data_IF_646163043503
#
_entry.id   IF_646163043503
#
_cell.length_a   1.000
_cell.length_b   1.000
_cell.length_c   1.000
_cell.angle_alpha   90.00
_cell.angle_beta   90.00
_cell.angle_gamma   90.00
#
_symmetry.space_group_name_H-M   'P 1'
#
loop_
_entity.id
_entity.type
_entity.pdbx_description
1 polymer ?
#
# COMPACT_ATOMS: atom_id res chain seq x y z
N UNK A 1 -5.98 -4.48 -2.70
CA UNK A 1 -5.02 -4.54 -1.29
C UNK A 1 -4.57 -3.05 -0.81
N UNK A 2 -3.95 -2.53 -1.98
CA UNK A 2 -3.23 -1.54 -1.38
C UNK A 2 -4.10 0.13 -0.94
N UNK A 3 -5.36 0.15 -1.99
CA UNK A 3 -6.23 1.06 -1.79
C UNK A 3 -6.91 1.33 -0.50
N UNK A 4 -7.17 0.22 -0.21
CA UNK A 4 -7.98 -0.22 1.19
C UNK A 4 -6.94 -0.22 2.41
N UNK A 5 -6.06 -0.43 2.04
CA UNK A 5 -4.95 -0.30 3.40
C UNK A 5 -4.75 1.49 3.33
N UNK A 6 -4.65 1.78 2.29
CA UNK A 6 -4.34 3.87 2.16
C UNK A 6 -5.49 4.48 2.74
N UNK A 7 -6.80 4.01 2.04
CA UNK A 7 -8.09 4.79 2.05
C UNK A 7 -8.50 4.68 3.55
N UNK A 8 -7.94 3.93 4.40
CA UNK A 8 -8.73 3.47 5.65
C UNK A 8 -9.12 4.82 6.00
N UNK A 9 -9.08 5.72 5.93
CA UNK A 9 -9.32 7.04 6.51
C UNK A 9 -10.92 7.58 6.38
N UNK A 10 -10.76 7.61 4.83
CA UNK A 10 -11.69 7.81 3.99
C UNK A 10 -12.53 7.43 3.81
N UNK A 11 -13.00 5.88 4.11
CA UNK A 11 -13.65 4.57 4.10
C UNK A 11 -14.33 4.70 5.64
N UNK A 12 -13.78 4.99 6.71
CA UNK A 12 -14.10 5.05 8.23
C UNK A 12 -14.88 6.14 8.65
N UNK A 13 -14.99 7.58 7.81
CA UNK A 13 -15.05 8.88 7.80
C UNK A 13 -16.73 9.07 7.09
N UNK A 14 -16.89 8.22 6.15
CA UNK A 14 -18.24 8.05 5.21
C UNK A 14 -19.68 7.85 5.84
N UNK A 15 -20.08 8.92 5.36
CA UNK A 15 -21.65 8.92 5.99
C UNK A 15 -22.44 8.87 4.96
N UNK A 16 -23.37 7.73 4.96
CA UNK A 16 -24.31 7.87 6.26
C UNK A 16 -23.70 6.70 7.31
N UNK A 17 -22.58 5.68 7.09
CA UNK A 17 -21.92 4.61 7.60
C UNK A 17 -20.94 4.27 7.03
N UNK A 18 -19.91 3.75 8.04
CA UNK A 18 -18.48 3.63 7.62
C UNK A 18 -18.49 2.23 7.07
N UNK A 19 -17.64 2.71 5.76
CA UNK A 19 -16.89 1.30 5.19
C UNK A 19 -16.05 0.63 6.06
N UNK A 20 -16.32 -0.36 5.83
CA UNK A 20 -15.07 -1.06 6.82
C UNK A 20 -14.91 -2.53 5.93
N UNK A 21 -13.66 -2.11 5.39
CA UNK A 21 -12.98 -3.11 4.34
C UNK A 21 -11.81 -4.08 5.02
N UNK A 22 -11.06 -3.47 6.16
CA UNK A 22 -10.19 -4.55 6.78
C UNK A 22 -10.69 -5.55 7.69
N UNK A 23 -10.08 -6.76 7.60
CA UNK A 23 -10.67 -7.85 7.61
C UNK A 23 -10.87 -8.02 9.57
N UNK A 24 -11.65 -8.20 10.39
CA UNK A 24 -11.44 -8.11 11.55
C UNK A 24 -10.84 -9.43 12.27
N UNK A 25 -10.53 -10.50 11.61
CA UNK A 25 -9.67 -11.32 11.59
C UNK A 25 -8.27 -10.98 11.73
N UNK A 26 -7.31 -9.87 11.07
CA UNK A 26 -6.59 -8.78 11.25
C UNK A 26 -6.60 -7.87 12.30
N UNK A 27 -7.49 -6.93 11.96
CA UNK A 27 -7.56 -5.65 13.11
C UNK A 27 -8.35 -5.69 14.78
N UNK A 28 -8.83 -7.36 14.64
CA UNK A 28 -9.56 -7.45 15.90
C UNK A 28 -8.11 -8.34 16.95
N UNK A 29 -6.67 -8.28 16.66
CA UNK A 29 -6.15 -8.50 17.12
C UNK A 29 -5.34 -7.37 17.76
N UNK A 30 -5.93 -6.20 18.02
CA UNK A 30 -5.41 -4.77 18.05
C UNK A 30 -6.50 -3.89 18.81
N UNK A 31 -7.56 -3.98 18.21
CA UNK A 31 -9.01 -3.13 18.64
C UNK A 31 -10.17 -3.61 18.76
N UNK A 32 -10.87 -3.16 19.26
CA UNK A 32 -12.46 -4.25 20.19
C UNK A 32 -13.29 -3.45 18.38
N UNK A 33 -12.58 -2.41 17.95
CA UNK A 33 -13.44 -1.85 17.08
C UNK A 33 -12.87 -1.18 16.14
N UNK A 34 -12.94 -0.96 14.93
CA UNK A 34 -12.28 -1.13 13.88
C UNK A 34 -12.02 1.07 14.09
N UNK A 35 -12.76 1.92 14.38
CA UNK A 35 -12.65 3.08 14.56
C UNK A 35 -12.16 3.60 15.59
N UNK A 36 -11.32 2.46 17.00
CA UNK A 36 -10.58 2.98 17.64
C UNK A 36 -9.49 3.56 16.94
N UNK A 37 -9.00 3.23 15.86
CA UNK A 37 -7.42 3.92 15.56
C UNK A 37 -7.44 4.93 14.63
N UNK A 38 -8.76 5.49 14.36
CA UNK A 38 -9.18 7.40 14.71
C UNK A 38 -8.38 8.01 16.07
N UNK A 39 -8.33 7.35 17.31
CA UNK A 39 -7.70 7.91 18.09
C UNK A 39 -6.46 7.65 18.13
N UNK A 40 -5.46 8.36 17.94
CA UNK A 40 -3.74 8.31 17.36
C UNK A 40 -3.13 8.44 18.88
N UNK A 41 -4.05 8.81 19.70
CA UNK A 41 -3.42 9.49 20.95
C UNK A 41 -3.41 8.34 21.93
N UNK A 42 -4.84 7.37 21.96
CA UNK A 42 -4.97 6.32 22.66
C UNK A 42 -4.22 5.21 21.94
N UNK A 43 -4.54 5.21 20.92
CA UNK A 43 -4.51 3.78 20.03
C UNK A 43 -3.23 3.46 18.87
N UNK A 44 -2.48 4.96 18.57
CA UNK A 44 -1.56 5.10 17.68
C UNK A 44 -0.43 3.56 17.60
N UNK A 45 -0.14 3.17 18.65
CA UNK A 45 1.07 2.21 18.74
C UNK A 45 0.38 0.73 17.95
N UNK A 46 -1.03 0.46 18.51
CA UNK A 46 -2.13 -0.69 18.23
C UNK A 46 -2.25 -0.27 16.65
N UNK A 47 -2.90 0.47 16.24
CA UNK A 47 -3.47 0.98 15.07
C UNK A 47 -1.97 0.67 13.68
N UNK A 48 -0.62 1.35 14.29
CA UNK A 48 0.33 1.11 13.10
C UNK A 48 0.96 -0.23 13.13
N UNK A 49 0.65 -1.25 14.19
CA UNK A 49 1.02 -2.59 14.20
C UNK A 49 0.14 -3.27 12.80
N UNK A 50 -1.25 -2.85 13.85
CA UNK A 50 -2.27 -3.74 12.55
C UNK A 50 -2.07 -2.42 11.07
N UNK A 51 -1.81 -1.70 10.86
CA UNK A 51 -1.39 -1.50 9.18
C UNK A 51 0.14 -2.31 8.84
N UNK A 52 0.88 -2.30 9.40
CA UNK A 52 2.50 -3.31 9.76
C UNK A 52 1.39 -4.67 9.21
N UNK A 53 0.72 -5.73 10.16
CA UNK A 53 0.13 -7.20 9.26
C UNK A 53 -0.77 -6.43 8.13
N UNK A 54 -1.87 -5.28 8.05
CA UNK A 54 -2.02 -5.65 6.84
C UNK A 54 -1.35 -5.60 5.59
N UNK A 55 -0.09 -4.23 5.34
CA UNK A 55 1.13 -4.25 4.33
C UNK A 55 1.53 -5.48 4.33
N UNK A 56 2.21 -5.98 5.03
CA UNK A 56 2.52 -7.44 4.85
C UNK A 56 1.74 -8.44 4.62
N UNK A 57 0.75 -8.38 4.65
CA UNK A 57 -0.27 -9.12 3.80
C UNK A 57 -0.49 -8.89 2.40
N UNK A 58 -0.50 -7.65 2.08
CA UNK A 58 -0.52 -7.20 0.81
C UNK A 58 1.00 -7.48 0.29
N UNK A 59 2.18 -7.04 0.42
CA UNK A 59 3.34 -7.68 0.06
C UNK A 59 3.68 -9.24 -0.68
N UNK A 60 2.93 -9.57 0.19
CA UNK A 60 2.71 -11.41 0.11
C UNK A 60 2.88 -11.41 -1.24
N UNK A 61 1.47 -10.97 -1.68
CA UNK A 61 1.65 -10.98 -3.68
C UNK A 61 2.25 -10.66 -4.28
N UNK A 62 3.29 -9.42 -3.89
CA UNK A 62 4.43 -9.23 -5.01
C UNK A 62 5.25 -10.24 -5.76
N UNK A 63 5.60 -11.28 -5.38
CA UNK A 63 6.09 -12.29 -6.19
C UNK A 63 5.10 -12.57 -7.55
N UNK A 64 3.70 -13.17 -6.87
CA UNK A 64 3.05 -13.34 -8.06
C UNK A 64 2.62 -12.36 -8.94
N UNK A 65 2.51 -10.83 -8.71
CA UNK A 65 2.53 -9.84 -9.98
C UNK A 65 3.50 -9.90 -10.42
N UNK A 66 4.74 -10.18 -9.86
CA UNK A 66 6.24 -9.90 -10.81
C UNK A 66 6.40 -10.91 -12.09
N UNK A 67 5.42 -12.04 -11.42
CA UNK A 67 5.97 -13.76 -12.38
C UNK A 67 4.60 -13.51 -13.29
N UNK A 68 3.42 -12.78 -13.35
CA UNK A 68 2.27 -12.38 -13.91
C UNK A 68 3.31 -11.17 -14.95
N UNK A 69 3.56 -10.20 -14.65
CA UNK A 69 4.39 -9.40 -15.41
C UNK A 69 5.27 -9.72 -16.27
N UNK A 70 6.38 -10.82 -15.97
CA UNK A 70 7.24 -11.41 -16.76
C UNK A 70 6.82 -11.99 -17.92
N UNK A 71 5.54 -12.44 -17.85
CA UNK A 71 4.79 -13.22 -19.19
C UNK A 71 4.15 -12.01 -20.22
N UNK A 72 4.28 -11.01 -20.03
CA UNK A 72 3.30 -10.28 -20.90
C UNK A 72 4.60 -9.70 -21.73
N UNK A 73 3.90 -9.98 -23.31
CA UNK A 73 4.85 -10.03 -24.04
C UNK A 73 4.44 -8.62 -24.92
N UNK A 74 3.78 -7.80 -24.98
CA UNK A 74 3.51 -6.64 -26.05
C UNK A 74 3.47 -5.35 -24.99
N UNK A 75 4.67 -4.73 -25.41
CA UNK A 75 5.40 -3.24 -25.03
C UNK A 75 4.17 -2.49 -23.98
N UNK A 76 2.80 -2.03 -24.91
CA UNK A 76 1.60 -1.38 -24.32
C UNK A 76 0.76 -1.88 -23.17
N UNK A 77 0.86 -3.34 -23.48
CA UNK A 77 -0.42 -4.42 -22.48
C UNK A 77 0.79 -4.45 -21.26
N UNK A 78 2.28 -4.75 -21.12
CA UNK A 78 2.76 -4.53 -20.27
C UNK A 78 3.24 -3.27 -19.50
N UNK A 79 3.18 -2.19 -20.07
CA UNK A 79 3.24 -0.38 -19.23
C UNK A 79 1.78 -0.68 -18.69
N UNK A 80 0.51 -1.17 -18.98
CA UNK A 80 -0.55 -1.25 -18.53
C UNK A 80 -0.78 -1.51 -17.25
N UNK A 81 -0.21 -2.27 -17.39
CA UNK A 81 -0.04 -3.42 -16.05
C UNK A 81 1.10 -3.12 -15.20
N UNK A 82 2.02 -2.94 -15.46
CA UNK A 82 3.39 -2.70 -14.70
C UNK A 82 3.27 -1.44 -13.68
N UNK A 83 2.95 0.26 -14.80
CA UNK A 83 2.94 0.71 -13.56
C UNK A 83 1.95 1.40 -12.86
N UNK A 84 0.64 0.92 -12.83
CA UNK A 84 -0.07 0.39 -11.55
C UNK A 84 0.50 -0.37 -10.51
N UNK A 85 1.38 -1.09 -10.89
CA UNK A 85 1.87 -2.22 -10.01
C UNK A 85 3.04 -1.62 -9.13
N UNK A 86 3.49 -0.76 -9.99
CA UNK A 86 4.89 0.02 -9.16
C UNK A 86 4.48 0.66 -8.26
N UNK A 87 3.19 1.69 -8.70
CA UNK A 87 2.70 2.30 -7.85
C UNK A 87 2.37 2.23 -6.75
N UNK A 88 1.29 0.93 -6.76
CA UNK A 88 0.68 -0.14 -5.81
C UNK A 88 1.86 -0.16 -4.59
N UNK A 89 3.28 -0.67 -5.02
CA UNK A 89 4.62 -0.80 -4.32
C UNK A 89 4.77 0.34 -3.66
N UNK A 90 4.56 1.68 -4.22
CA UNK A 90 5.26 2.74 -3.64
C UNK A 90 4.13 3.19 -2.80
N UNK A 91 3.10 2.68 -2.83
CA UNK A 91 1.70 3.49 -1.65
C UNK A 91 2.09 2.62 -0.53
N UNK A 92 2.20 1.15 -0.78
CA UNK A 92 2.54 0.32 0.46
C UNK A 92 3.51 0.38 1.27
N UNK A 93 4.88 1.13 0.07
CA UNK A 93 6.07 1.65 1.06
C UNK A 93 5.75 2.70 2.02
N UNK A 94 4.76 3.76 1.51
CA UNK A 94 4.62 5.06 1.96
C UNK A 94 3.36 4.63 3.37
N UNK A 95 2.97 3.45 3.07
CA UNK A 95 2.14 3.25 4.20
C UNK A 95 2.55 2.15 5.97
N UNK A 96 3.84 2.07 5.09
CA UNK A 96 4.57 0.53 5.98
C UNK A 96 4.97 1.81 7.46
N UNK A 97 4.81 1.11 8.25
CA UNK A 97 5.03 2.20 9.75
C UNK A 97 4.54 3.35 10.00
N UNK A 98 3.69 4.12 9.15
CA UNK A 98 3.46 5.09 8.77
C UNK A 98 1.74 5.68 9.35
N UNK A 99 1.72 6.30 10.79
CA UNK A 99 0.68 7.14 11.43
C UNK A 99 0.02 7.96 11.06
N UNK A 100 0.40 8.60 9.75
CA UNK A 100 -0.26 9.24 9.46
C UNK A 100 -1.57 8.59 8.64
N UNK A 101 -1.57 7.26 8.15
CA UNK A 101 -2.69 6.81 7.20
C UNK A 101 -4.01 6.73 8.16
N UNK A 102 -3.56 6.83 9.45
CA UNK A 102 -5.19 7.60 10.35
C UNK A 102 -5.70 8.93 10.86
N UNK A 103 -4.56 9.95 10.07
CA UNK A 103 -4.41 11.30 9.96
C UNK A 103 -5.32 12.09 8.73
N UNK A 104 -4.62 11.36 7.83
CA UNK A 104 -4.80 12.11 6.60
C UNK A 104 -4.71 10.97 5.48
N UNK A 105 -5.02 11.32 4.32
CA UNK A 105 -4.70 10.85 2.81
C UNK A 105 -3.05 10.96 2.84
N UNK A 106 -2.57 9.68 2.54
CA UNK A 106 -1.00 10.01 2.05
C UNK A 106 -1.27 9.19 0.62
N UNK A 107 -0.83 9.91 -0.07
CA UNK A 107 -0.04 9.49 -1.56
C UNK A 107 1.24 9.23 -1.90
N UNK A 108 1.70 8.77 -3.14
CA UNK A 108 2.98 8.83 -3.36
C UNK A 108 3.46 10.40 -4.01
N UNK A 109 3.90 11.27 -4.30
CA UNK A 109 4.18 12.34 -4.96
C UNK A 109 3.92 12.04 -6.54
N UNK A 110 3.35 13.58 -7.34
CA UNK A 110 3.08 13.86 -8.66
C UNK A 110 4.28 12.90 -9.76
N UNK A 111 5.54 14.04 -9.16
CA UNK A 111 6.75 13.69 -9.86
C UNK A 111 7.26 12.47 -9.58
N UNK A 112 6.95 11.16 -8.37
CA UNK A 112 7.01 9.96 -8.70
C UNK A 112 6.43 9.58 -9.46
N UNK A 113 4.99 9.62 -9.41
CA UNK A 113 4.33 8.84 -10.46
C UNK A 113 4.38 9.15 -11.96
N UNK A 114 5.11 10.18 -12.39
CA UNK A 114 5.50 10.90 -13.73
C UNK A 114 6.87 9.93 -14.14
N UNK A 115 7.77 10.11 -13.30
CA UNK A 115 9.28 9.01 -13.04
C UNK A 115 8.86 7.89 -13.57
N UNK A 116 7.70 7.17 -12.65
CA UNK A 116 7.06 5.72 -13.02
C UNK A 116 6.49 5.25 -14.34
N UNK A 117 5.86 6.71 -14.72
CA UNK A 117 5.32 6.57 -15.86
C UNK A 117 6.57 6.56 -17.23
N UNK A 118 7.12 7.53 -17.24
CA UNK A 118 8.08 7.82 -17.94
C UNK A 118 9.06 6.41 -18.32
N UNK A 119 9.85 5.95 -17.01
CA UNK A 119 11.18 5.00 -16.84
C UNK A 119 10.25 3.16 -17.22
N UNK A 120 9.26 3.43 -17.31
CA UNK A 120 8.53 1.64 -17.03
C UNK A 120 8.34 0.74 -18.52
N UNK A 121 9.61 0.51 -19.00
CA UNK A 121 9.78 0.08 -20.71
C UNK A 121 9.90 -1.64 -20.14
N UNK A 122 10.66 -2.00 -19.11
CA UNK A 122 10.55 -3.75 -19.45
C UNK A 122 10.73 -4.37 -17.37
N UNK A 123 10.50 -5.65 -17.37
CA UNK A 123 11.22 -6.13 -16.48
C UNK A 123 12.20 -5.83 -15.53
N UNK A 124 13.15 -5.50 -15.98
CA UNK A 124 14.29 -5.08 -15.51
C UNK A 124 14.18 -3.53 -14.85
N UNK A 125 13.07 -2.91 -15.44
CA UNK A 125 12.89 -0.97 -14.86
C UNK A 125 11.52 -1.92 -13.49
N UNK A 126 10.77 -2.67 -13.91
CA UNK A 126 10.12 -2.98 -13.00
C UNK A 126 11.05 -3.62 -11.35
N UNK A 127 11.67 -4.26 -11.76
CA UNK A 127 12.79 -4.51 -10.67
C UNK A 127 13.41 -3.62 -9.73
N UNK A 128 13.75 -2.34 -10.96
CA UNK A 128 14.66 -1.68 -10.13
C UNK A 128 13.61 -0.83 -9.14
N UNK A 129 12.56 -0.42 -9.92
CA UNK A 129 11.71 0.09 -8.58
C UNK A 129 11.00 -0.19 -7.31
N UNK A 130 10.73 -1.99 -7.69
CA UNK A 130 10.45 -3.14 -6.68
C UNK A 130 12.13 -2.97 -5.41
N UNK A 131 13.14 -3.41 -6.29
CA UNK A 131 14.03 -3.27 -5.23
C UNK A 131 14.19 -1.79 -4.43
N UNK A 132 14.13 -0.77 -5.03
CA UNK A 132 14.73 0.93 -4.13
C UNK A 132 13.44 0.60 -3.43
N UNK A 133 11.77 0.15 -3.46
CA UNK A 133 11.19 0.32 -2.47
C UNK A 133 11.07 -1.07 -1.28
N UNK A 134 11.74 -2.09 -1.45
CA UNK A 134 12.14 -2.84 -0.67
C UNK A 134 13.34 -3.01 -0.04
N UNK A 135 14.28 -1.86 -0.07
CA UNK A 135 15.40 -1.16 0.57
C UNK A 135 14.60 -0.11 1.61
N UNK A 136 13.79 0.89 0.86
CA UNK A 136 13.12 1.50 1.88
C UNK A 136 12.75 1.32 3.08
N UNK A 137 11.73 0.05 2.73
CA UNK A 137 10.76 -0.75 3.46
C UNK A 137 11.65 -1.22 4.89
N UNK A 138 12.47 -1.93 4.53
CA UNK A 138 13.69 -2.83 5.29
C UNK A 138 14.52 -1.34 6.12
N UNK A 139 14.48 -0.27 5.90
CA UNK A 139 15.10 0.52 6.48
C UNK A 139 14.06 1.26 7.21
N UNK A 140 12.91 1.17 7.30
CA UNK A 140 11.55 1.11 8.13
C UNK A 140 11.35 0.50 9.06
N UNK A 141 11.88 -0.83 9.07
CA UNK A 141 11.10 -1.86 10.11
C UNK A 141 12.39 -1.74 11.36
#
# INVERSE_FOLDING_TARGET
>A
NTNIIRDYLEDIEEEPAPRMFWPRAVWGKYAQRLEDFKDVGANGPAAVRCLNDMVTTALSHAPDCLCFLAQVHDAQIFRFWAIPQIMAMATLTLCYNNIQVFQREVKPRLGLAARVMDQTWSMADVRSFYHGFALELLAKN
#
